data_IF_834610460156
#
_entry.id   IF_834610460156
#
_cell.length_a   1.000
_cell.length_b   1.000
_cell.length_c   1.000
_cell.angle_alpha   90.00
_cell.angle_beta   90.00
_cell.angle_gamma   90.00
#
_symmetry.space_group_name_H-M   'P 1'
#
loop_
_entity.id
_entity.type
_entity.pdbx_description
1 polymer ?
#
# COMPACT_ATOMS: atom_id res chain seq x y z
N UNK A 1 12.43 -1.38 14.58
CA UNK A 1 11.36 -1.42 15.41
C UNK A 1 11.08 -2.81 15.84
N UNK A 2 10.21 -3.11 16.87
CA UNK A 2 9.46 -4.32 17.62
C UNK A 2 8.68 -4.68 16.30
N UNK A 3 8.78 -5.92 15.77
CA UNK A 3 7.52 -6.96 15.15
C UNK A 3 6.97 -6.73 15.93
N UNK A 4 6.10 -6.65 17.06
CA UNK A 4 5.05 -6.80 17.59
C UNK A 4 4.60 -5.35 16.92
N UNK A 5 5.14 -3.98 17.80
CA UNK A 5 4.62 -3.02 16.98
C UNK A 5 4.36 -2.71 15.62
N UNK A 6 5.48 -3.61 14.58
CA UNK A 6 4.96 -3.47 13.29
C UNK A 6 3.88 -4.02 12.91
N UNK A 7 3.17 -5.23 13.46
CA UNK A 7 1.74 -5.91 13.37
C UNK A 7 0.87 -5.36 14.31
N UNK A 8 1.19 -4.44 14.86
CA UNK A 8 -0.69 -4.28 15.84
C UNK A 8 -0.57 -2.79 15.20
N UNK A 9 0.30 -2.17 14.64
CA UNK A 9 0.31 -1.14 13.81
C UNK A 9 -0.29 -1.27 12.83
N UNK A 10 -0.12 -2.30 11.47
CA UNK A 10 -0.81 -2.68 10.27
C UNK A 10 -2.14 -3.16 10.38
N UNK A 11 -2.32 -3.81 11.72
CA UNK A 11 -3.59 -4.23 11.96
C UNK A 11 -4.69 -2.96 12.30
N UNK A 12 -4.14 -2.26 12.85
CA UNK A 12 -4.53 -1.29 13.49
C UNK A 12 -4.96 0.18 12.19
N UNK A 13 -3.97 -0.05 11.32
CA UNK A 13 -4.61 0.81 9.74
C UNK A 13 -6.02 0.32 9.39
N UNK A 14 -5.44 -1.15 9.49
CA UNK A 14 -7.27 -1.45 8.68
C UNK A 14 -8.61 -1.66 9.77
N UNK A 15 -8.43 -1.89 10.81
CA UNK A 15 -9.32 -0.95 11.84
C UNK A 15 -9.87 -0.02 11.57
N UNK A 16 -8.63 0.92 12.29
CA UNK A 16 -9.25 2.57 11.80
C UNK A 16 -9.88 3.01 10.78
N UNK A 17 -9.09 2.19 9.60
CA UNK A 17 -10.83 2.52 8.47
C UNK A 17 -11.74 1.88 8.36
N UNK A 18 -11.85 0.69 9.14
CA UNK A 18 -13.30 0.31 9.09
C UNK A 18 -14.13 0.96 9.94
N UNK A 19 -13.39 1.83 11.34
CA UNK A 19 -14.11 2.82 11.74
C UNK A 19 -14.61 4.07 11.21
N UNK A 20 -13.40 4.88 11.21
CA UNK A 20 -13.84 5.61 9.70
C UNK A 20 -14.85 5.65 9.20
N UNK A 21 -15.06 4.38 8.07
CA UNK A 21 -16.84 4.47 7.72
C UNK A 21 -17.90 4.17 8.28
N UNK A 22 -17.63 3.62 9.41
CA UNK A 22 -19.05 3.77 10.77
C UNK A 22 -19.27 4.99 11.21
N UNK A 23 -18.43 6.24 11.06
CA UNK A 23 -18.75 7.14 11.90
C UNK A 23 -18.81 8.56 10.89
N UNK A 24 -18.66 8.32 9.42
CA UNK A 24 -18.51 9.17 8.30
C UNK A 24 -20.08 9.23 7.88
N UNK A 25 -20.29 10.17 7.32
CA UNK A 25 -21.73 9.99 6.68
C UNK A 25 -21.58 9.73 5.52
N UNK A 26 -22.26 8.54 4.83
CA UNK A 26 -22.48 7.98 3.71
C UNK A 26 -22.30 8.97 2.51
N UNK A 27 -22.67 10.32 2.48
CA UNK A 27 -22.27 11.31 1.39
C UNK A 27 -21.07 11.93 1.34
N UNK A 28 -20.64 11.94 2.23
CA UNK A 28 -19.14 12.25 2.47
C UNK A 28 -17.82 11.34 1.97
N UNK A 29 -17.95 10.01 2.27
CA UNK A 29 -17.50 9.00 2.39
C UNK A 29 -16.43 8.93 0.76
N UNK A 30 -17.37 9.13 -0.27
CA UNK A 30 -16.38 9.22 -1.23
C UNK A 30 -15.50 10.35 -1.52
N UNK A 31 -15.62 11.60 -1.05
CA UNK A 31 -14.60 12.93 -1.26
C UNK A 31 -13.71 12.53 0.04
N UNK A 32 -13.96 11.99 0.93
CA UNK A 32 -12.82 11.53 2.05
C UNK A 32 -11.87 10.82 1.30
N UNK A 33 -12.25 9.42 0.84
CA UNK A 33 -11.93 7.88 0.07
C UNK A 33 -10.73 8.93 -1.13
N UNK A 34 -11.41 9.47 -1.99
CA UNK A 34 -10.34 10.32 -2.84
C UNK A 34 -9.64 10.88 -2.08
N UNK A 35 -9.40 11.86 -1.92
CA UNK A 35 -8.28 13.23 -0.72
C UNK A 35 -7.55 12.29 -0.24
N UNK A 36 -7.44 11.03 0.77
CA UNK A 36 -7.31 10.22 1.55
C UNK A 36 -5.81 9.15 0.46
N UNK A 37 -6.89 8.72 -0.72
CA UNK A 37 -6.05 8.35 -1.64
C UNK A 37 -4.64 9.22 -2.38
N UNK A 38 -5.43 9.65 -2.60
CA UNK A 38 -4.38 11.49 -3.01
C UNK A 38 -3.02 11.57 -2.23
N UNK A 39 -3.36 11.79 -0.98
CA UNK A 39 -2.55 12.18 -0.37
C UNK A 39 -1.54 10.69 -0.10
N UNK A 40 -1.67 9.29 -0.05
CA UNK A 40 -1.18 8.15 -0.10
C UNK A 40 -0.42 8.01 -1.28
N UNK A 41 -1.38 8.06 -2.42
CA UNK A 41 -0.65 8.10 -3.77
C UNK A 41 0.86 8.96 -4.19
N UNK A 42 0.83 10.65 -3.07
CA UNK A 42 1.60 11.14 -3.31
C UNK A 42 3.07 10.58 -2.44
N UNK A 43 2.45 10.48 -1.43
CA UNK A 43 3.22 10.07 -0.19
C UNK A 43 3.96 8.57 -0.86
N UNK A 44 3.49 7.24 -1.31
CA UNK A 44 3.84 6.19 -1.94
C UNK A 44 5.13 6.96 -3.05
N UNK A 45 4.71 7.87 -3.83
CA UNK A 45 5.59 7.98 -5.11
C UNK A 45 6.68 8.83 -4.42
N UNK A 46 6.58 9.69 -3.56
CA UNK A 46 7.34 10.27 -3.06
C UNK A 46 8.83 9.30 -2.35
N UNK A 47 8.77 8.75 -1.58
CA UNK A 47 8.79 7.37 -1.05
C UNK A 47 9.65 6.31 -2.06
N UNK A 48 9.22 5.94 -3.13
CA UNK A 48 9.42 5.13 -4.16
C UNK A 48 10.44 5.83 -5.07
N UNK A 49 10.40 7.02 -5.09
CA UNK A 49 11.29 7.75 -6.01
C UNK A 49 13.05 8.22 -5.34
N UNK A 50 12.10 9.30 -4.15
CA UNK A 50 13.86 8.86 -3.35
C UNK A 50 14.67 8.37 -2.20
N UNK A 51 14.01 7.06 -2.20
CA UNK A 51 14.42 6.28 -0.84
C UNK A 51 14.61 5.18 -1.90
N UNK A 52 13.62 4.25 -2.65
CA UNK A 52 13.40 2.75 -2.90
C UNK A 52 14.33 2.71 -3.84
N UNK A 53 14.05 2.87 -4.87
CA UNK A 53 14.54 3.18 -6.63
C UNK A 53 16.24 3.50 -6.32
N UNK A 54 16.61 4.83 -5.50
CA UNK A 54 18.40 4.75 -5.32
C UNK A 54 19.10 3.85 -5.02
N UNK A 55 18.28 3.19 -3.42
CA UNK A 55 18.66 1.95 -2.53
C UNK A 55 19.30 0.62 -3.64
N UNK A 56 17.84 0.55 -4.17
CA UNK A 56 17.92 -0.53 -5.43
C UNK A 56 18.97 -0.62 -6.51
N UNK A 57 18.87 0.87 -6.92
CA UNK A 57 19.74 0.55 -8.04
C UNK A 57 21.09 0.94 -7.42
N UNK A 58 21.83 1.39 -6.35
CA UNK A 58 22.91 1.28 -5.78
C UNK A 58 23.04 -0.42 -5.74
N UNK A 59 22.50 -1.66 -5.89
CA UNK A 59 23.33 -2.72 -6.11
C UNK A 59 23.63 -3.24 -7.04
N UNK A 60 23.74 -2.31 -8.38
CA UNK A 60 24.62 -2.81 -9.60
C UNK A 60 23.77 -3.73 -9.91
N UNK A 61 23.02 -3.95 -9.74
CA UNK A 61 21.63 -5.13 -10.63
C UNK A 61 21.34 -4.50 -12.00
N UNK A 62 21.74 -4.64 -13.09
CA UNK A 62 21.42 -3.90 -14.59
C UNK A 62 19.66 -5.07 -14.57
N UNK A 63 19.26 -5.99 -13.61
CA UNK A 63 17.52 -6.39 -14.19
C UNK A 63 16.46 -5.79 -13.05
N UNK A 64 17.29 -4.77 -11.89
CA UNK A 64 16.41 -4.14 -11.36
C UNK A 64 15.15 -3.72 -11.84
N UNK A 65 15.22 -3.12 -12.95
CA UNK A 65 14.57 -2.09 -13.69
C UNK A 65 13.39 -3.09 -14.48
N UNK A 66 13.70 -4.56 -14.49
CA UNK A 66 12.65 -5.18 -15.12
C UNK A 66 12.00 -5.65 -14.21
N UNK A 67 12.47 -5.94 -13.24
CA UNK A 67 11.71 -6.23 -11.91
C UNK A 67 10.65 -5.65 -11.01
N UNK A 68 10.91 -3.91 -11.20
CA UNK A 68 10.07 -2.44 -11.04
C UNK A 68 8.74 -2.82 -12.51
N UNK A 69 9.32 -3.15 -13.26
CA UNK A 69 8.23 -3.94 -14.43
C UNK A 69 7.38 -4.24 -14.25
N UNK A 70 7.69 -5.29 -13.96
CA UNK A 70 7.17 -7.10 -13.20
C UNK A 70 6.20 -6.59 -11.94
N UNK A 71 6.79 -5.52 -11.22
CA UNK A 71 5.55 -5.20 -10.16
C UNK A 71 4.55 -4.51 -10.81
N UNK A 72 4.71 -3.90 -11.56
CA UNK A 72 3.82 -2.81 -11.98
C UNK A 72 2.90 -3.87 -13.04
N UNK A 73 3.08 -4.40 -13.89
CA UNK A 73 2.21 -5.52 -14.50
C UNK A 73 1.69 -6.53 -13.38
N UNK A 74 2.05 -6.52 -12.43
CA UNK A 74 1.46 -7.73 -11.16
C UNK A 74 0.34 -7.09 -11.05
N UNK A 75 0.73 -5.55 -10.44
CA UNK A 75 -0.43 -4.47 -10.13
C UNK A 75 -1.32 -4.25 -10.76
N UNK A 76 -1.21 -4.41 -12.04
CA UNK A 76 -2.38 -3.81 -13.24
C UNK A 76 -3.11 -5.27 -13.46
N UNK A 77 -2.71 -6.05 -13.30
CA UNK A 77 -3.61 -7.85 -13.07
C UNK A 77 -4.04 -7.73 -11.88
N UNK A 78 -3.44 -7.41 -10.64
CA UNK A 78 -4.47 -7.37 -9.52
C UNK A 78 -5.69 -6.33 -9.32
N UNK A 79 -5.20 -5.08 -9.95
CA UNK A 79 -6.22 -4.24 -10.20
C UNK A 79 -7.24 -4.38 -10.96
N UNK A 80 -7.33 -5.42 -12.31
CA UNK A 80 -8.02 -5.22 -12.86
C UNK A 80 -9.41 -6.51 -12.11
N UNK A 81 -8.97 -7.52 -12.02
CA UNK A 81 -9.67 -8.12 -10.90
C UNK A 81 -10.44 -7.59 -9.30
N UNK A 82 -9.81 -6.68 -9.04
CA UNK A 82 -9.86 -5.57 -7.74
C UNK A 82 -11.08 -4.28 -8.34
N UNK A 83 -11.18 -4.19 -9.53
CA UNK A 83 -12.29 -3.35 -10.12
C UNK A 83 -11.34 -1.82 -9.99
N UNK A 84 -10.30 -1.22 -9.45
CA UNK A 84 -9.92 -0.53 -8.88
C UNK A 84 -10.46 0.60 -7.62
N UNK A 85 -10.90 -0.11 -6.72
CA UNK A 85 -11.14 -0.04 -4.91
C UNK A 85 -10.20 0.54 -4.79
N UNK A 86 -8.97 0.08 -5.06
CA UNK A 86 -7.38 0.74 -4.33
C UNK A 86 -7.09 2.06 -4.55
N UNK A 87 -7.70 2.73 -5.75
CA UNK A 87 -7.89 3.54 -6.47
C UNK A 87 -8.82 5.25 -6.41
N UNK A 88 -9.92 4.53 -5.70
CA UNK A 88 -11.20 4.79 -5.75
C UNK A 88 -12.72 4.85 -6.08
N UNK A 89 -12.27 3.66 -6.72
CA UNK A 89 -13.24 3.43 -7.81
C UNK A 89 -14.62 2.08 -6.93
N UNK A 90 -15.60 2.69 -6.50
CA UNK A 90 -16.50 1.90 -6.08
C UNK A 90 -18.40 1.95 -6.74
N UNK A 91 -18.02 1.16 -7.23
CA UNK A 91 -19.01 0.54 -7.89
C UNK A 91 -20.00 -0.22 -7.35
N UNK A 92 -20.63 0.85 -6.38
CA UNK A 92 -21.78 0.31 -5.61
C UNK A 92 -23.12 -0.05 -5.94
N UNK A 93 -23.36 -1.52 -6.90
CA UNK A 93 -24.45 -2.36 -6.62
C UNK A 93 -24.80 -2.64 -5.80
N UNK A 94 -26.29 -1.80 -4.74
CA UNK A 94 -26.97 -2.29 -4.03
C UNK A 94 -27.69 -3.86 -3.89
N UNK A 95 -27.05 -4.77 -3.18
CA UNK A 95 -27.89 -5.89 -2.88
C UNK A 95 -27.64 -6.72 -3.49
N UNK A 96 -25.95 -6.68 -4.72
CA UNK A 96 -25.81 -7.61 -5.06
C UNK A 96 -24.31 -8.74 -4.20
N UNK A 97 -24.09 -9.74 -4.31
CA UNK A 97 -23.18 -10.77 -3.46
C UNK A 97 -21.93 -9.79 -4.11
N UNK A 98 -21.23 -10.37 -2.85
CA UNK A 98 -19.89 -10.01 -2.80
C UNK A 98 -18.83 -10.23 -3.85
N UNK A 99 -18.28 -9.36 -4.56
CA UNK A 99 -17.04 -9.78 -5.59
C UNK A 99 -16.07 -10.24 -4.99
N UNK A 100 -16.19 -11.84 -4.64
CA UNK A 100 -14.90 -12.46 -3.80
C UNK A 100 -13.75 -12.09 -4.80
N UNK A 101 -13.48 -12.35 -5.79
CA UNK A 101 -12.28 -11.79 -7.08
C UNK A 101 -11.40 -10.68 -6.17
N UNK A 102 -12.11 -9.55 -6.20
CA UNK A 102 -11.77 -8.57 -5.15
C UNK A 102 -10.90 -8.45 -4.31
N UNK A 103 -11.80 -9.17 -2.82
CA UNK A 103 -11.22 -9.72 -2.11
C UNK A 103 -9.63 -10.46 -2.28
N UNK A 104 -9.72 -11.14 -3.08
CA UNK A 104 -8.58 -12.31 -3.09
C UNK A 104 -7.52 -11.29 -3.93
N UNK A 105 -7.89 -10.55 -5.19
CA UNK A 105 -6.63 -9.84 -5.56
C UNK A 105 -6.26 -8.60 -4.23
N UNK A 106 -7.01 -7.75 -4.13
CA UNK A 106 -6.92 -7.22 -2.14
C UNK A 106 -5.63 -7.17 -1.77
N UNK A 107 -6.28 -9.17 -1.24
CA UNK A 107 -5.80 -10.35 -0.20
C UNK A 107 -4.25 -10.31 -0.63
N UNK A 108 -4.15 -10.64 -2.15
CA UNK A 108 -3.05 -10.90 -2.74
C UNK A 108 -1.86 -9.65 -2.67
N UNK A 109 -2.40 -8.58 -3.13
CA UNK A 109 -1.37 -7.28 -3.23
C UNK A 109 -1.08 -6.95 -1.48
N UNK A 110 -1.98 -7.03 -0.70
CA UNK A 110 -1.25 -6.70 0.91
C UNK A 110 -0.71 -8.06 1.31
N UNK A 111 -0.73 -9.26 0.88
CA UNK A 111 0.54 -9.94 1.28
C UNK A 111 1.72 -9.81 0.64
N UNK A 112 2.26 -9.51 -0.61
CA UNK A 112 3.41 -9.33 -1.29
C UNK A 112 4.04 -8.23 -0.76
N UNK A 113 3.43 -6.88 -0.68
CA UNK A 113 3.66 -5.86 0.30
C UNK A 113 4.35 -5.55 1.49
N UNK A 114 3.19 -6.90 2.51
CA UNK A 114 3.58 -7.54 3.71
C UNK A 114 5.15 -7.74 3.70
N UNK A 115 6.16 -8.98 2.44
CA UNK A 115 6.88 -9.41 2.66
C UNK A 115 8.24 -8.63 2.97
N UNK A 116 8.90 -7.29 2.11
CA UNK A 116 10.12 -6.76 1.68
C UNK A 116 10.27 -6.19 3.83
N UNK A 117 8.88 -5.94 4.48
CA UNK A 117 9.52 -5.72 5.91
C UNK A 117 9.90 -6.30 6.54
N UNK A 118 10.26 -7.60 5.91
CA UNK A 118 11.24 -8.54 6.56
C UNK A 118 13.03 -8.13 6.46
N UNK A 119 12.52 -7.24 5.69
CA UNK A 119 14.09 -6.83 5.18
C UNK A 119 15.16 -6.62 6.73
N UNK A 120 15.84 -6.94 7.14
CA UNK A 120 16.87 -6.32 8.40
C UNK A 120 17.12 -4.84 7.78
N UNK A 121 17.18 -3.92 8.59
CA UNK A 121 17.88 -2.77 8.43
C UNK A 121 19.21 -2.80 7.57
N UNK A 122 20.28 -3.91 8.59
CA UNK A 122 21.77 -3.56 8.41
C UNK A 122 21.74 -4.55 6.78
N UNK A 123 20.81 -5.08 6.06
CA UNK A 123 21.13 -5.50 4.64
C UNK A 123 21.20 -4.92 3.27
N UNK A 124 20.26 -3.62 3.85
CA UNK A 124 20.04 -2.03 2.69
C UNK A 124 21.38 -1.29 2.94
N UNK A 125 21.75 -1.41 4.16
CA UNK A 125 23.01 -0.33 4.52
C UNK A 125 24.57 -0.72 3.66
N UNK A 126 24.69 -1.81 3.30
CA UNK A 126 26.21 -2.11 3.03
C UNK A 126 26.74 -1.48 1.40
N UNK A 127 25.40 -1.16 0.44
CA UNK A 127 25.91 -0.15 -0.60
C UNK A 127 26.15 0.85 -0.38
N UNK A 128 26.15 1.77 0.67
CA UNK A 128 26.01 3.49 0.49
C UNK A 128 26.87 3.69 1.46
N UNK A 129 28.41 3.57 0.77
CA UNK A 129 29.82 4.23 0.98
C UNK A 129 29.97 5.59 0.23
N UNK A 130 28.94 6.60 0.36
CA UNK A 130 29.33 7.96 0.11
C UNK A 130 28.60 9.12 0.95
N UNK A 131 28.78 9.75 1.73
CA UNK A 131 28.04 10.82 2.59
C UNK A 131 27.41 10.35 3.75
N UNK A 132 28.12 10.42 4.86
CA UNK A 132 27.70 10.76 6.54
C UNK A 132 27.01 11.94 6.65
N UNK A 133 25.60 11.01 6.54
CA UNK A 133 24.38 11.67 7.17
C UNK A 133 23.47 10.99 8.17
N UNK A 134 23.04 10.31 8.88
CA UNK A 134 22.18 9.57 9.60
C UNK A 134 21.16 9.30 8.59
N UNK A 135 20.65 8.23 8.79
CA UNK A 135 18.93 7.43 9.01
C UNK A 135 18.86 6.38 9.06
N UNK A 136 18.53 6.10 10.35
CA UNK A 136 17.81 4.57 10.81
C UNK A 136 16.36 3.80 10.13
N UNK A 137 16.06 4.50 8.66
CA UNK A 137 14.74 4.12 8.43
C UNK A 137 14.31 4.02 7.34
N UNK A 138 15.19 3.19 6.62
CA UNK A 138 14.62 1.96 5.48
C UNK A 138 13.38 1.47 5.89
N UNK A 139 13.44 0.62 6.64
CA UNK A 139 11.60 -0.25 7.23
C UNK A 139 10.86 0.37 7.82
N UNK A 140 10.96 1.75 8.20
CA UNK A 140 9.91 2.51 8.81
C UNK A 140 9.78 3.20 7.74
N UNK A 141 10.14 3.74 6.73
CA UNK A 141 9.65 4.66 5.94
C UNK A 141 8.23 3.74 4.92
N UNK A 142 8.93 2.19 4.86
CA UNK A 142 8.10 0.99 4.11
C UNK A 142 7.07 0.90 4.94
N UNK A 143 7.27 0.96 6.06
CA UNK A 143 5.79 0.45 7.45
C UNK A 143 5.09 1.53 7.00
N UNK A 144 5.42 3.39 7.59
CA UNK A 144 4.65 4.09 7.16
C UNK A 144 3.78 4.52 5.87
N UNK A 145 4.40 4.18 4.85
CA UNK A 145 3.94 4.10 3.41
C UNK A 145 2.45 3.11 3.64
N UNK A 146 2.93 1.89 4.10
CA UNK A 146 2.17 0.45 3.92
C UNK A 146 0.68 1.26 4.59
N UNK A 147 0.85 1.80 5.94
CA UNK A 147 0.21 2.29 6.92
C UNK A 147 -0.84 3.20 6.20
N UNK A 148 0.06 4.12 5.65
CA UNK A 148 -0.93 5.40 4.74
C UNK A 148 -1.44 5.00 3.60
N UNK A 149 -1.41 4.12 3.05
CA UNK A 149 -2.02 3.36 2.18
C UNK A 149 -3.05 2.51 2.23
N UNK A 150 -3.07 1.63 3.45
CA UNK A 150 -3.86 0.67 3.70
C UNK A 150 -4.59 1.12 4.30
N UNK A 151 -5.02 2.40 5.20
CA UNK A 151 -6.33 2.96 5.74
C UNK A 151 -6.90 3.38 4.24
N UNK A 152 -6.54 3.93 3.73
CA UNK A 152 -7.42 4.38 2.53
C UNK A 152 -8.07 3.14 1.85
N UNK A 153 -7.31 2.56 2.21
CA UNK A 153 -7.74 0.52 0.84
C UNK A 153 -8.87 0.08 2.07
N UNK A 154 -8.92 0.12 3.17
CA UNK A 154 -9.69 -0.61 4.58
C UNK A 154 -10.99 0.31 4.37
N UNK A 155 -11.04 1.47 4.24
CA UNK A 155 -12.54 2.64 4.50
C UNK A 155 -12.79 1.77 2.82
N UNK A 156 -12.28 1.63 1.85
CA UNK A 156 -12.95 1.44 0.54
C UNK A 156 -13.63 0.25 0.47
N UNK A 157 -12.06 -0.54 0.75
CA UNK A 157 -12.82 -2.22 1.08
C UNK A 157 -14.48 -2.04 2.41
N UNK A 158 -14.00 -1.46 3.17
CA UNK A 158 -15.32 -1.33 4.69
C UNK A 158 -16.51 -0.68 3.84
N UNK A 159 -16.63 0.54 2.97
CA UNK A 159 -17.78 0.79 2.10
C UNK A 159 -18.25 -0.23 1.54
N UNK A 160 -17.25 -0.92 0.35
CA UNK A 160 -18.04 -1.90 -0.04
C UNK A 160 -18.79 -3.30 0.95
N UNK A 161 -18.48 -3.30 1.48
CA UNK A 161 -18.62 -5.00 2.71
C UNK A 161 -20.09 -3.77 3.20
N UNK A 162 -20.23 -3.16 3.61
CA UNK A 162 -21.55 -2.39 3.98
C UNK A 162 -22.78 -1.86 3.38
N UNK A 163 -22.00 -1.78 2.17
CA UNK A 163 -22.95 -1.75 0.91
C UNK A 163 -23.68 -3.14 0.22
N UNK A 164 -23.03 -4.01 0.64
CA UNK A 164 -23.43 -5.31 0.36
C UNK A 164 -24.74 -6.05 0.76
N UNK A 165 -24.86 -7.08 0.83
CA UNK A 165 -25.99 -8.22 1.73
C UNK A 165 -25.14 -8.39 3.13
N UNK A 166 -24.56 -8.04 2.98
CA UNK A 166 -23.75 -8.54 4.47
C UNK A 166 -23.87 -7.69 6.06
N UNK A 167 -24.32 -8.78 6.98
CA UNK A 167 -24.50 -8.30 7.88
C UNK A 167 -23.16 -7.56 8.83
N UNK A 168 -23.33 -6.55 9.93
CA UNK A 168 -21.96 -5.93 10.01
C UNK A 168 -21.36 -6.80 10.97
N UNK A 169 -21.43 -7.30 11.38
CA UNK A 169 -20.55 -8.54 12.06
C UNK A 169 -19.41 -9.31 10.70
N UNK A 170 -20.56 -9.91 9.44
CA UNK A 170 -19.66 -10.37 8.59
C UNK A 170 -18.72 -9.40 7.48
N UNK A 171 -19.16 -8.32 8.17
CA UNK A 171 -18.27 -6.97 7.32
C UNK A 171 -16.73 -6.75 7.99
N UNK A 172 -17.06 -6.60 9.31
CA UNK A 172 -15.79 -6.91 10.18
C UNK A 172 -15.00 -7.88 10.23
N UNK A 173 -15.05 -9.13 10.11
CA UNK A 173 -15.22 -10.97 9.93
C UNK A 173 -14.20 -10.62 8.60
N UNK A 174 -14.74 -10.39 7.62
CA UNK A 174 -13.99 -10.30 6.46
C UNK A 174 -12.84 -8.92 6.48
N UNK A 175 -13.08 -7.99 6.97
CA UNK A 175 -12.39 -6.89 7.35
C UNK A 175 -10.83 -7.49 8.12
N UNK A 176 -11.18 -8.39 8.68
CA UNK A 176 -10.29 -8.84 9.92
C UNK A 176 -9.43 -9.59 9.06
N UNK A 177 -10.07 -10.20 8.07
CA UNK A 177 -9.29 -11.21 7.43
C UNK A 177 -8.55 -10.86 6.17
N UNK A 178 -8.62 -9.77 5.97
CA UNK A 178 -7.95 -8.93 5.55
C UNK A 178 -6.88 -7.98 6.18
N UNK A 179 -7.31 -7.47 7.23
CA UNK A 179 -5.85 -7.01 8.01
C UNK A 179 -4.79 -7.88 8.30
N UNK A 180 -5.09 -9.22 8.39
CA UNK A 180 -3.69 -10.40 8.47
C UNK A 180 -2.76 -10.91 7.46
N UNK A 181 -3.36 -9.98 6.42
CA UNK A 181 -2.93 -10.77 4.85
C UNK A 181 -0.98 -9.74 4.98
N UNK A 182 -1.19 -8.31 5.22
CA UNK A 182 -0.04 -7.58 5.70
C UNK A 182 1.21 -8.30 6.67
N UNK A 183 0.61 -8.46 7.67
CA UNK A 183 1.44 -9.44 8.86
C UNK A 183 1.80 -11.04 8.19
N UNK A 184 1.09 -11.64 7.65
CA UNK A 184 1.16 -12.15 6.95
C UNK A 184 2.63 -12.75 6.08
N UNK A 185 2.35 -11.56 5.19
CA UNK A 185 3.82 -11.67 4.18
C UNK A 185 4.61 -11.18 4.74
N UNK A 186 5.10 -10.30 6.15
CA UNK A 186 6.11 -10.12 6.71
C UNK A 186 6.40 -11.33 7.58
N UNK A 187 5.80 -11.87 7.78
CA UNK A 187 5.58 -13.73 8.51
C UNK A 187 6.49 -14.32 7.33
N UNK A 188 6.02 -14.24 6.07
CA UNK A 188 6.40 -15.16 5.53
C UNK A 188 8.05 -14.61 5.02
N UNK A 189 8.10 -13.00 5.08
CA UNK A 189 8.93 -12.77 4.51
C UNK A 189 10.37 -13.23 5.40
N UNK A 190 10.12 -12.84 6.80
CA UNK A 190 11.24 -14.01 7.76
C UNK A 190 11.46 -15.35 7.40
N UNK A 191 10.42 -16.12 7.37
CA UNK A 191 9.88 -17.58 7.39
C UNK A 191 11.25 -18.03 6.28
N UNK A 192 11.57 -17.23 5.08
CA UNK A 192 11.72 -17.50 3.84
C UNK A 192 13.31 -17.06 3.63
N UNK A 193 13.87 -15.94 4.72
CA UNK A 193 15.52 -15.22 4.88
C UNK A 193 15.99 -16.52 5.69
N UNK A 194 15.13 -16.88 6.75
CA UNK A 194 15.92 -17.90 8.01
C UNK A 194 15.55 -19.53 7.79
N UNK A 195 15.12 -20.05 6.78
CA UNK A 195 15.23 -21.16 6.94
C UNK A 195 15.36 -21.77 5.05
N UNK A 196 14.87 -20.39 4.35
CA UNK A 196 15.39 -21.06 2.87
C UNK A 196 15.92 -20.16 1.87
N UNK A 197 16.52 -18.87 2.00
CA UNK A 197 17.46 -18.33 1.53
C UNK A 197 17.16 -18.15 0.10
N UNK A 198 15.94 -18.70 -0.57
CA UNK A 198 15.62 -18.73 -2.14
C UNK A 198 15.45 -17.45 -2.93
N UNK A 199 15.00 -16.75 -1.64
CA UNK A 199 13.95 -15.57 -1.98
C UNK A 199 14.86 -14.36 -2.24
N UNK A 200 15.61 -13.74 -3.28
CA UNK A 200 16.13 -12.86 -3.33
C UNK A 200 15.28 -11.37 -2.83
N UNK A 201 15.61 -10.77 -1.80
CA UNK A 201 14.91 -9.70 -1.24
C UNK A 201 14.97 -8.34 -2.02
N UNK A 202 16.01 -8.21 -2.59
CA UNK A 202 16.05 -7.01 -3.38
C UNK A 202 15.29 -7.09 -4.34
N UNK A 203 14.92 -8.37 -5.44
CA UNK A 203 14.26 -8.32 -6.38
C UNK A 203 12.78 -7.89 -5.66
N UNK A 204 12.72 -8.53 -4.95
CA UNK A 204 10.73 -8.95 -4.32
C UNK A 204 10.65 -7.32 -3.75
N UNK A 205 11.50 -6.32 -3.45
CA UNK A 205 11.38 -4.94 -3.11
C UNK A 205 11.23 -4.40 -4.32
N UNK A 206 12.05 -4.58 -5.47
CA UNK A 206 11.96 -4.13 -6.62
C UNK A 206 10.47 -4.61 -7.42
N UNK A 207 10.07 -5.46 -6.90
CA UNK A 207 8.85 -5.72 -7.40
C UNK A 207 7.50 -4.73 -6.70
N UNK A 208 7.42 -4.92 -5.45
CA UNK A 208 7.12 -3.95 -4.37
C UNK A 208 6.99 -2.71 -4.73
N UNK A 209 7.97 -1.48 -5.32
CA UNK A 209 8.64 -0.80 -5.43
C UNK A 209 7.25 -0.12 -6.98
N UNK A 210 7.71 -1.37 -7.84
CA UNK A 210 6.49 -1.36 -9.12
C UNK A 210 4.94 -1.49 -8.93
N UNK A 211 5.06 -1.96 -7.65
CA UNK A 211 3.48 -1.69 -7.32
C UNK A 211 2.84 -1.12 -6.72
N UNK A 212 3.97 0.10 -5.84
CA UNK A 212 4.08 1.16 -5.47
C UNK A 212 3.63 2.35 -6.58
N UNK A 213 4.58 2.45 -7.68
CA UNK A 213 4.20 3.14 -8.81
C UNK A 213 3.39 2.98 -9.82
N UNK A 214 2.65 1.77 -9.96
CA UNK A 214 1.43 1.62 -10.52
C UNK A 214 0.24 2.55 -9.66
N UNK A 215 -0.27 1.89 -7.79
CA UNK A 215 -1.09 2.50 -7.80
C UNK A 215 -1.11 3.93 -7.43
N UNK A 216 0.39 4.44 -7.03
CA UNK A 216 0.23 6.26 -7.18
C UNK A 216 0.09 6.93 -8.21
N UNK A 217 0.81 6.48 -9.63
CA UNK A 217 0.38 7.00 -10.64
C UNK A 217 -0.46 7.04 -11.09
N UNK A 218 -1.46 5.78 -11.01
CA UNK A 218 -2.44 5.65 -11.34
C UNK A 218 -4.10 6.57 -10.25
N UNK A 219 -3.45 6.61 -9.00
CA UNK A 219 -4.45 7.57 -8.06
C UNK A 219 -4.25 9.16 -9.00
N UNK A 220 -2.68 9.52 -9.28
CA UNK A 220 -2.81 11.05 -9.59
C UNK A 220 -3.60 11.29 -10.90
N UNK A 221 -3.21 10.51 -11.96
CA UNK A 221 -3.93 10.56 -13.60
C UNK A 221 -5.34 10.42 -13.15
N UNK A 222 -6.02 9.26 -12.63
CA UNK A 222 -7.13 9.05 -12.46
C UNK A 222 -8.29 10.05 -11.51
N UNK A 223 -7.08 10.62 -10.84
CA UNK A 223 -7.89 11.84 -9.69
C UNK A 223 -8.28 12.61 -10.43
N UNK A 224 -8.12 13.07 -11.87
CA UNK A 224 -8.72 14.02 -12.70
C UNK A 224 -9.95 13.72 -13.18
N UNK A 225 -10.93 13.58 -12.53
CA UNK A 225 -12.52 13.26 -13.09
C UNK A 225 -12.88 14.48 -13.78
N UNK A 226 -13.23 14.44 -14.87
CA UNK A 226 -14.00 15.49 -16.20
C UNK A 226 -13.50 16.77 -16.27
N UNK A 227 -12.05 16.78 -16.35
CA UNK A 227 -11.02 17.74 -16.83
C UNK A 227 -11.16 19.11 -15.51
N UNK A 228 -11.60 19.29 -14.52
CA UNK A 228 -11.66 20.13 -13.88
C UNK A 228 -10.63 20.03 -12.69
N UNK A 229 -10.01 21.01 -12.94
CA UNK A 229 -8.56 21.20 -11.59
C UNK A 229 -9.11 20.70 -10.15
N UNK A 230 -8.52 19.81 -9.32
CA UNK A 230 -9.15 19.97 -8.23
C UNK A 230 -7.81 19.88 -7.45
N UNK A 231 -7.88 21.32 -7.04
CA UNK A 231 -7.10 21.95 -5.77
C UNK A 231 -7.00 21.21 -4.63
N UNK A 232 -8.09 20.65 -4.22
CA UNK A 232 -8.12 19.74 -2.58
C UNK A 232 -7.20 18.96 -2.86
N UNK A 233 -7.36 17.62 -4.16
CA UNK A 233 -6.69 16.75 -4.76
C UNK A 233 -4.95 17.33 -4.90
N UNK A 234 -4.67 17.78 -5.24
CA UNK A 234 -3.20 18.38 -5.37
C UNK A 234 -2.73 18.57 -4.10
N UNK A 235 -3.49 19.42 -3.48
CA UNK A 235 -2.93 20.04 -2.04
C UNK A 235 -2.23 18.68 -1.41
N UNK A 236 -3.12 17.63 -1.01
CA UNK A 236 -3.29 16.28 -0.56
C UNK A 236 -1.94 15.49 -1.08
N UNK A 237 -1.53 15.93 -2.29
CA UNK A 237 -0.67 15.18 -3.14
C UNK A 237 0.47 15.71 -2.80
N UNK A 238 0.64 16.76 -2.50
CA UNK A 238 1.94 17.50 -2.22
C UNK A 238 1.86 17.38 -0.45
N UNK A 239 0.84 17.35 0.39
CA UNK A 239 1.00 17.33 1.47
C UNK A 239 1.76 15.73 2.09
N UNK A 240 1.16 14.71 1.44
CA UNK A 240 2.34 13.54 0.87
C UNK A 240 3.09 13.41 0.79
N UNK A 241 4.06 13.77 -0.30
CA UNK A 241 5.22 14.27 -0.66
C UNK A 241 5.97 14.82 0.26
N UNK A 242 5.26 15.99 0.68
CA UNK A 242 5.98 16.54 2.01
C UNK A 242 6.47 16.09 3.12
N UNK A 243 5.47 15.04 3.88
CA UNK A 243 5.90 14.59 4.93
C UNK A 243 6.48 13.11 4.66
N UNK A 244 6.68 12.48 3.06
CA UNK A 244 7.37 11.33 2.87
C UNK A 244 8.95 12.38 3.19
N UNK A 245 8.96 13.39 2.46
CA UNK A 245 10.32 14.24 2.41
C UNK A 245 10.61 14.23 4.11
N UNK A 246 9.86 14.82 4.69
CA UNK A 246 10.28 14.93 6.22
C UNK A 246 10.41 14.28 7.46
N UNK A 247 9.91 13.39 6.91
CA UNK A 247 10.44 11.54 7.24
C UNK A 247 11.59 10.78 7.01
N UNK A 248 11.91 10.92 5.78
CA UNK A 248 13.34 10.48 5.34
C UNK A 248 14.34 11.26 6.26
#
# INVERSE_FOLDING_TARGET
>A
MNEFISIVSLIGAVVLGGLIVMWIDSYKQKSVIKILLAFSGGFLLAIAFNHFLPELYALHNHYIGLYVIAGFLIQLILEYFSGGIEHGHVHIHAGKPMPWMLFIALSVHSFIEGIPLAIPDEVMHTASHAHEHHTHLSSQSLLLGIIFHQTPVAIALMTLLRSSSFSLKKSWLILMLFAIMTPMGLAFGYFTQGMLGFLNMDILMAVVVGMFLHISTTIIFEASENHRFNMAKLASILIGVLLALLIQ
#
